data_IF_665692519865
#
_entry.id   IF_665692519865
#
_cell.length_a   1.000
_cell.length_b   1.000
_cell.length_c   1.000
_cell.angle_alpha   90.00
_cell.angle_beta   90.00
_cell.angle_gamma   90.00
#
_symmetry.space_group_name_H-M   'P 1'
#
loop_
_entity.id
_entity.type
_entity.pdbx_description
1 polymer ?
#
# COMPACT_ATOMS: atom_id res chain seq x y z
N UNK A 1 2.02 -5.95 31.14
CA UNK A 1 2.58 -5.90 29.79
C UNK A 1 2.16 -5.69 28.55
N UNK A 2 0.70 -6.57 28.19
CA UNK A 2 0.27 -6.26 27.35
C UNK A 2 -0.70 -4.69 26.93
N UNK A 3 -1.42 -4.33 28.22
CA UNK A 3 -2.01 -3.24 28.47
C UNK A 3 -1.13 -1.64 28.39
N UNK A 4 -0.24 -1.67 28.63
CA UNK A 4 1.48 -0.66 28.36
C UNK A 4 1.18 -0.31 26.90
N UNK A 5 0.85 -1.71 26.02
CA UNK A 5 1.47 -1.64 24.53
C UNK A 5 0.52 -1.02 23.72
N UNK A 6 -0.81 -1.25 24.49
CA UNK A 6 -2.04 -0.85 23.72
C UNK A 6 -2.38 0.52 24.06
N UNK A 7 -2.17 1.21 25.33
CA UNK A 7 -1.64 2.12 25.52
C UNK A 7 -0.88 3.09 24.70
N UNK A 8 0.36 2.81 24.61
CA UNK A 8 1.29 3.37 23.85
C UNK A 8 0.48 3.22 22.13
N UNK A 9 0.28 2.36 21.86
CA UNK A 9 -0.46 2.04 20.17
C UNK A 9 -1.70 3.69 19.97
N UNK A 10 -2.74 3.41 20.85
CA UNK A 10 -3.58 4.42 21.31
C UNK A 10 -3.10 5.96 21.05
N UNK A 11 -2.14 6.24 22.14
CA UNK A 11 -1.40 7.65 21.98
C UNK A 11 -0.98 7.85 21.15
N UNK A 12 -0.32 6.93 20.22
CA UNK A 12 0.38 7.31 18.81
C UNK A 12 -0.78 7.32 17.86
N UNK A 13 -1.95 6.80 17.56
CA UNK A 13 -2.67 6.81 16.75
C UNK A 13 -3.76 8.18 16.95
N UNK A 14 -3.91 8.81 18.61
CA UNK A 14 -4.40 9.70 18.49
C UNK A 14 -3.88 10.81 18.11
N UNK A 15 -2.18 10.89 18.37
CA UNK A 15 -1.17 11.71 18.30
C UNK A 15 -1.79 12.10 16.45
N UNK A 16 -1.32 11.21 15.70
CA UNK A 16 -1.46 10.74 14.15
C UNK A 16 -2.75 11.62 14.03
N UNK A 17 -3.80 11.12 14.21
CA UNK A 17 -5.27 12.00 14.38
C UNK A 17 -5.20 13.58 14.64
N UNK A 18 -4.45 14.13 15.47
CA UNK A 18 -3.92 15.92 15.37
C UNK A 18 -3.88 15.88 14.40
N UNK A 19 -2.18 15.34 14.09
CA UNK A 19 -1.25 15.86 13.05
C UNK A 19 -2.29 15.81 11.51
N UNK A 20 -2.93 14.68 10.98
CA UNK A 20 -3.92 14.90 9.78
C UNK A 20 -5.11 15.99 9.74
N UNK A 21 -5.79 16.53 11.16
CA UNK A 21 -6.53 17.19 11.52
C UNK A 21 -5.98 18.75 11.04
N UNK A 22 -4.77 19.03 11.13
CA UNK A 22 -3.89 20.56 11.25
C UNK A 22 -3.41 20.94 10.01
N UNK A 23 -3.28 20.09 9.66
CA UNK A 23 -2.39 20.24 7.94
C UNK A 23 -3.83 20.41 6.88
N UNK A 24 -4.34 21.11 6.22
CA UNK A 24 -5.16 21.89 5.01
C UNK A 24 -4.55 20.73 3.99
N UNK A 25 -4.97 19.43 4.38
CA UNK A 25 -4.53 18.50 3.49
C UNK A 25 -5.26 18.44 1.94
N UNK A 26 -5.41 18.92 0.87
CA UNK A 26 -6.63 18.59 -0.67
C UNK A 26 -6.23 17.28 -0.52
N UNK A 27 -7.89 16.71 -0.51
CA UNK A 27 -8.35 15.40 -0.57
C UNK A 27 -8.00 14.41 -1.30
N UNK A 28 -7.49 15.14 -2.50
CA UNK A 28 -5.88 13.99 -2.61
C UNK A 28 -4.89 13.51 -2.09
N UNK A 29 -4.03 14.52 -1.19
CA UNK A 29 -3.33 14.15 -0.34
C UNK A 29 -3.42 13.12 0.34
N UNK A 30 -4.58 13.43 1.44
CA UNK A 30 -5.24 12.47 1.89
C UNK A 30 -5.28 11.14 1.75
N UNK A 31 -5.87 10.61 0.71
CA UNK A 31 -5.76 9.36 -0.19
C UNK A 31 -4.67 8.73 0.09
N UNK A 32 -4.05 9.47 -0.47
CA UNK A 32 -2.29 8.85 -0.78
C UNK A 32 -1.46 8.66 0.44
N UNK A 33 -1.75 9.87 1.91
CA UNK A 33 -1.09 9.40 2.96
C UNK A 33 -1.59 8.23 3.93
N UNK A 34 -3.08 8.24 3.68
CA UNK A 34 -3.57 7.17 4.05
C UNK A 34 -2.77 5.45 3.60
N UNK A 35 -3.27 5.72 2.52
CA UNK A 35 -2.84 4.32 1.04
C UNK A 35 -1.24 4.10 1.76
N UNK A 36 -0.32 5.39 1.90
CA UNK A 36 1.23 5.06 2.39
C UNK A 36 1.43 4.36 3.73
N UNK A 37 0.16 4.87 4.79
CA UNK A 37 0.24 4.61 6.50
C UNK A 37 -0.55 2.81 5.96
N UNK A 38 -1.49 2.98 5.74
CA UNK A 38 -2.21 1.37 5.86
C UNK A 38 -0.98 0.38 5.08
N UNK A 39 -0.42 0.78 4.37
CA UNK A 39 0.97 -0.19 3.56
C UNK A 39 1.76 -0.44 4.79
N UNK A 40 2.63 0.74 5.37
CA UNK A 40 3.72 0.35 6.44
C UNK A 40 2.52 -0.43 7.24
N UNK A 41 2.00 -0.24 7.48
CA UNK A 41 1.40 -0.56 9.10
C UNK A 41 0.83 -2.47 8.20
N UNK A 42 0.80 -3.09 7.14
CA UNK A 42 0.54 -3.75 6.34
C UNK A 42 2.21 -4.81 6.80
N UNK A 43 2.95 -4.09 6.02
CA UNK A 43 4.31 -4.46 6.19
C UNK A 43 5.37 -4.51 7.55
N UNK A 44 4.80 -3.72 8.53
CA UNK A 44 5.26 -4.63 9.64
C UNK A 44 4.26 -5.26 10.56
N UNK A 45 3.33 -5.40 9.89
CA UNK A 45 2.49 -6.80 10.95
C UNK A 45 2.89 -7.88 9.89
N UNK A 46 3.40 -8.10 8.74
CA UNK A 46 3.86 -9.05 8.20
C UNK A 46 5.03 -9.73 8.90
N UNK A 47 6.31 -8.44 8.64
CA UNK A 47 7.60 -8.82 9.66
C UNK A 47 7.24 -9.30 10.72
N UNK A 48 6.02 -8.75 11.52
CA UNK A 48 5.61 -9.69 12.61
C UNK A 48 5.40 -10.65 12.83
N UNK A 49 4.64 -11.11 11.98
CA UNK A 49 4.27 -12.77 12.07
C UNK A 49 5.27 -13.60 11.42
N UNK A 50 6.13 -13.50 10.19
CA UNK A 50 7.84 -14.00 10.25
C UNK A 50 7.82 -14.16 11.23
N UNK A 51 8.50 -13.31 11.80
CA UNK A 51 9.30 -13.36 13.37
C UNK A 51 8.83 -14.24 14.29
N UNK A 52 7.18 -14.14 14.34
CA UNK A 52 6.72 -15.18 15.48
C UNK A 52 6.45 -16.58 14.70
N UNK A 53 6.47 -17.09 13.35
CA UNK A 53 6.36 -17.97 12.61
C UNK A 53 7.95 -19.05 13.11
N UNK A 54 9.01 -18.03 12.87
CA UNK A 54 10.09 -18.67 13.16
C UNK A 54 10.51 -18.84 13.97
N UNK A 55 10.28 -18.54 15.47
CA UNK A 55 10.31 -18.53 16.54
C UNK A 55 9.41 -19.84 16.73
N UNK A 56 8.54 -19.97 16.01
CA UNK A 56 7.69 -21.17 16.47
C UNK A 56 8.27 -21.99 16.10
N UNK A 57 8.51 -22.35 14.97
CA UNK A 57 9.13 -23.80 14.44
C UNK A 57 10.37 -24.08 14.82
N UNK A 58 11.45 -22.60 15.22
CA UNK A 58 12.93 -23.43 15.92
C UNK A 58 11.91 -23.68 17.32
N UNK A 59 11.22 -23.57 17.81
CA UNK A 59 11.14 -24.19 19.42
C UNK A 59 10.34 -25.44 19.24
N UNK A 60 9.49 -25.83 17.78
CA UNK A 60 9.02 -27.18 17.91
C UNK A 60 9.83 -27.63 17.38
N UNK A 61 11.09 -27.83 16.56
CA UNK A 61 12.30 -28.69 16.25
C UNK A 61 13.18 -28.77 17.43
N UNK A 62 13.10 -27.83 18.17
CA UNK A 62 14.14 -27.85 19.93
C UNK A 62 13.31 -29.11 20.04
N UNK A 63 11.81 -28.74 20.77
CA UNK A 63 10.99 -29.69 21.63
C UNK A 63 11.16 -31.08 21.23
N UNK A 64 10.86 -31.47 19.78
CA UNK A 64 11.12 -32.64 18.83
C UNK A 64 12.39 -33.36 19.25
N UNK A 65 13.55 -32.41 18.90
CA UNK A 65 14.71 -33.15 19.43
C UNK A 65 14.69 -33.42 21.06
N UNK A 66 14.34 -33.00 21.63
CA UNK A 66 14.41 -33.00 22.84
C UNK A 66 13.61 -34.18 23.63
N UNK A 67 12.75 -34.08 23.12
CA UNK A 67 11.83 -35.30 23.73
C UNK A 67 12.23 -36.29 22.86
N UNK A 68 12.61 -36.70 21.76
CA UNK A 68 13.14 -37.81 20.95
C UNK A 68 14.42 -38.60 21.58
N UNK A 69 15.12 -37.47 22.00
CA UNK A 69 16.58 -37.76 22.40
C UNK A 69 16.12 -38.55 24.19
N UNK A 70 15.11 -38.15 24.48
CA UNK A 70 14.85 -38.30 25.96
C UNK A 70 14.15 -39.76 25.59
N UNK A 71 13.32 -40.27 24.56
CA UNK A 71 12.93 -41.45 24.63
C UNK A 71 14.05 -42.30 23.78
N UNK A 72 15.40 -42.17 23.32
CA UNK A 72 16.45 -42.99 23.44
C UNK A 72 17.26 -43.62 24.67
N UNK A 73 17.41 -42.14 25.58
CA UNK A 73 17.64 -42.49 27.23
C UNK A 73 16.77 -43.22 27.64
N UNK A 74 15.75 -42.98 27.67
CA UNK A 74 14.64 -44.46 28.25
C UNK A 74 14.87 -45.73 27.96
N UNK A 75 15.07 -45.54 26.44
CA UNK A 75 15.13 -47.02 25.82
C UNK A 75 16.14 -47.88 26.20
N UNK A 76 17.70 -47.21 25.86
CA UNK A 76 18.85 -47.74 26.42
C UNK A 76 19.02 -48.13 28.10
N UNK A 77 18.09 -47.31 29.24
CA UNK A 77 17.88 -47.99 30.82
C UNK A 77 16.48 -48.56 30.55
N UNK A 78 16.17 -48.89 29.75
CA UNK A 78 15.30 -49.86 29.95
C UNK A 78 15.94 -51.37 29.51
N UNK A 79 16.56 -51.11 28.39
CA UNK A 79 16.98 -52.31 28.05
C UNK A 79 18.41 -52.76 29.12
N UNK A 80 18.85 -51.81 29.52
CA UNK A 80 20.22 -52.20 30.31
C UNK A 80 19.40 -52.76 32.33
N UNK A 81 18.04 -52.50 32.30
CA UNK A 81 17.68 -52.82 33.27
C UNK A 81 17.76 -52.10 34.35
N UNK A 82 18.19 -51.12 34.22
CA UNK A 82 18.86 -49.62 35.34
C UNK A 82 17.46 -48.48 35.06
N UNK A 83 17.51 -48.38 36.89
CA UNK A 83 16.57 -47.41 36.42
C UNK A 83 16.86 -46.23 36.38
N UNK A 84 16.04 -45.10 35.71
CA UNK A 84 16.24 -43.94 35.08
C UNK A 84 15.85 -42.81 35.76
N UNK A 85 17.65 -42.09 35.78
CA UNK A 85 17.58 -40.98 36.65
C UNK A 85 16.43 -39.76 36.87
N UNK A 86 16.37 -39.42 37.91
CA UNK A 86 15.96 -37.90 37.46
C UNK A 86 16.30 -36.99 37.70
N UNK A 87 17.41 -36.65 37.06
CA UNK A 87 18.04 -35.86 36.79
C UNK A 87 17.81 -35.12 34.92
N UNK A 88 17.88 -34.09 34.97
CA UNK A 88 17.86 -33.23 33.37
C UNK A 88 19.17 -34.21 32.64
N UNK A 89 19.25 -34.99 31.80
CA UNK A 89 20.11 -36.02 31.38
C UNK A 89 20.51 -35.09 29.96
N UNK A 90 19.62 -34.67 29.06
CA UNK A 90 20.09 -33.66 27.68
C UNK A 90 20.35 -32.45 28.12
N UNK A 91 21.70 -32.14 28.10
CA UNK A 91 21.78 -30.62 27.97
C UNK A 91 22.13 -29.77 26.57
N UNK A 92 21.39 -28.57 26.38
CA UNK A 92 21.86 -28.08 24.97
C UNK A 92 22.92 -26.71 25.05
N UNK A 93 23.61 -27.58 24.17
CA UNK A 93 24.97 -26.24 24.34
C UNK A 93 24.68 -25.33 23.24
N UNK A 94 23.77 -25.65 22.30
CA UNK A 94 23.75 -24.51 21.43
C UNK A 94 22.65 -24.88 20.21
N UNK A 95 22.11 -24.44 19.43
CA UNK A 95 21.13 -24.09 18.67
C UNK A 95 21.10 -25.41 17.88
N UNK A 96 22.19 -26.05 17.31
CA UNK A 96 22.36 -27.07 16.68
C UNK A 96 23.11 -28.26 17.19
N UNK A 97 23.45 -28.16 19.01
CA UNK A 97 24.46 -29.06 19.20
C UNK A 97 23.80 -29.71 20.64
N UNK A 98 23.20 -31.03 20.96
CA UNK A 98 23.36 -31.24 22.73
C UNK A 98 24.39 -32.57 22.92
N UNK A 99 24.50 -32.32 24.43
CA UNK A 99 24.92 -33.46 24.87
C UNK A 99 24.15 -34.65 25.72
N UNK A 100 24.05 -35.64 25.45
CA UNK A 100 22.86 -36.42 26.17
C UNK A 100 24.00 -37.12 27.09
N UNK A 101 23.81 -37.34 28.79
CA UNK A 101 24.50 -38.14 29.39
C UNK A 101 23.40 -39.52 29.71
N UNK A 102 24.21 -40.29 29.09
CA UNK A 102 23.69 -41.48 29.40
C UNK A 102 24.41 -42.59 30.96
N UNK A 103 25.38 -41.93 31.16
CA UNK A 103 25.71 -42.68 32.45
C UNK A 103 25.83 -44.41 32.71
N UNK A 104 25.49 -45.00 31.54
CA UNK A 104 25.39 -46.34 31.66
C UNK A 104 26.19 -46.98 30.01
N UNK A 105 26.44 -48.19 30.19
CA UNK A 105 26.95 -48.63 29.29
C UNK A 105 25.93 -48.44 27.90
N UNK A 106 26.38 -48.61 26.71
CA UNK A 106 25.23 -48.98 25.08
C UNK A 106 26.35 -49.19 24.31
N UNK A 107 25.89 -49.56 22.89
CA UNK A 107 26.77 -50.44 21.66
C UNK A 107 26.04 -49.07 20.74
N UNK A 108 27.33 -48.91 20.29
CA UNK A 108 27.38 -47.64 18.90
C UNK A 108 25.94 -48.10 17.96
N UNK A 109 25.66 -49.36 17.68
CA UNK A 109 24.60 -49.54 16.37
C UNK A 109 23.31 -49.70 17.76
N UNK A 110 23.45 -49.87 18.55
CA UNK A 110 21.64 -49.43 19.28
C UNK A 110 21.51 -48.15 19.43
N UNK A 111 22.20 -47.56 19.47
CA UNK A 111 22.34 -45.86 19.30
C UNK A 111 21.92 -45.42 18.08
N UNK A 112 22.57 -45.69 17.07
CA UNK A 112 22.02 -45.21 16.34
C UNK A 112 20.60 -45.68 15.37
N UNK A 113 20.34 -46.60 15.59
CA UNK A 113 18.87 -47.53 15.69
C UNK A 113 17.93 -46.94 16.13
N UNK A 114 18.07 -46.35 17.67
CA UNK A 114 17.34 -45.76 18.55
C UNK A 114 17.04 -44.14 17.84
N UNK A 115 18.53 -43.30 17.54
CA UNK A 115 17.85 -42.23 17.12
C UNK A 115 17.24 -42.05 15.63
N UNK A 116 17.22 -42.90 14.55
CA UNK A 116 16.69 -42.87 13.54
C UNK A 116 14.97 -42.93 14.06
N UNK A 117 14.89 -44.29 14.79
CA UNK A 117 13.15 -44.62 15.28
C UNK A 117 13.12 -43.71 15.67
N UNK A 118 13.30 -42.64 16.81
CA UNK A 118 12.88 -41.74 17.63
C UNK A 118 12.42 -40.53 16.74
N UNK A 119 13.41 -40.32 16.06
CA UNK A 119 13.32 -39.14 15.07
C UNK A 119 12.53 -39.17 14.12
N UNK A 120 12.41 -40.75 13.25
CA UNK A 120 11.02 -40.79 12.48
C UNK A 120 9.40 -40.54 13.25
N UNK A 121 9.36 -41.24 14.41
CA UNK A 121 8.20 -41.15 15.36
C UNK A 121 7.92 -39.18 15.23
N UNK A 122 9.13 -38.50 15.76
CA UNK A 122 8.44 -37.56 16.07
C UNK A 122 8.61 -36.65 14.78
N UNK A 123 8.68 -36.88 13.41
CA UNK A 123 8.62 -37.14 11.78
C UNK A 123 9.84 -35.54 12.28
N UNK A 124 11.12 -35.79 12.44
CA UNK A 124 11.95 -34.87 12.09
C UNK A 124 13.18 -35.29 11.38
N UNK A 125 12.60 -34.91 9.94
CA UNK A 125 13.36 -35.34 8.84
C UNK A 125 14.84 -34.54 8.57
N UNK A 126 15.42 -34.20 9.73
CA UNK A 126 17.02 -33.72 9.70
C UNK A 126 18.31 -34.43 10.17
N UNK A 127 19.20 -34.14 8.76
CA UNK A 127 20.44 -34.83 9.05
C UNK A 127 21.08 -34.46 10.58
N UNK A 128 21.99 -35.94 10.95
CA UNK A 128 22.53 -35.31 12.30
C UNK A 128 23.61 -35.94 12.09
N UNK A 129 24.97 -35.68 13.21
CA UNK A 129 25.81 -36.51 13.14
C UNK A 129 25.70 -36.43 15.10
N UNK A 130 26.50 -37.91 15.42
CA UNK A 130 26.52 -37.86 16.94
C UNK A 130 28.33 -38.87 16.52
N UNK A 131 28.47 -38.11 17.79
CA UNK A 131 29.71 -38.87 18.70
C UNK A 131 29.78 -39.09 19.97
N UNK A 132 30.02 -40.59 20.11
CA UNK A 132 30.35 -41.43 21.40
C UNK A 132 31.69 -40.71 22.16
N UNK A 133 31.77 -40.62 23.42
CA UNK A 133 33.31 -40.35 24.61
C UNK A 133 33.15 -41.17 25.32
N UNK A 134 34.07 -41.63 25.72
CA UNK A 134 35.00 -42.53 26.78
C UNK A 134 35.48 -42.07 27.62
N UNK A 135 35.17 -41.75 28.65
CA UNK A 135 36.38 -41.01 30.27
C UNK A 135 37.41 -41.83 30.09
N UNK A 136 37.28 -43.13 29.89
CA UNK A 136 38.59 -44.00 30.35
C UNK A 136 39.98 -43.75 29.14
N UNK A 137 39.39 -43.79 27.86
CA UNK A 137 40.18 -43.40 27.03
C UNK A 137 40.35 -41.16 26.27
N UNK A 138 39.88 -40.80 27.15
CA UNK A 138 39.64 -39.35 26.48
C UNK A 138 39.19 -39.04 25.61
N UNK A 139 38.92 -39.92 24.80
CA UNK A 139 38.88 -39.70 23.82
C UNK A 139 37.64 -39.82 22.95
N UNK A 140 37.10 -39.62 21.01
CA UNK A 140 35.59 -39.85 20.66
C UNK A 140 36.02 -41.84 20.26
N UNK A 141 35.94 -42.20 20.91
CA UNK A 141 35.45 -43.69 20.05
C UNK A 141 34.95 -44.05 19.31
N UNK A 142 33.60 -43.62 19.08
CA UNK A 142 33.02 -43.73 17.51
C UNK A 142 32.32 -42.32 17.01
N UNK A 143 32.09 -41.81 15.78
CA UNK A 143 31.23 -40.85 15.31
C UNK A 143 30.64 -41.16 13.68
N UNK A 144 29.81 -41.14 14.09
CA UNK A 144 28.73 -41.12 12.36
C UNK A 144 28.31 -40.11 12.05
N UNK A 145 27.63 -40.13 10.93
CA UNK A 145 26.85 -38.47 10.25
C UNK A 145 25.68 -39.58 9.49
N UNK A 146 24.63 -38.92 9.45
CA UNK A 146 23.73 -40.12 8.97
C UNK A 146 22.57 -38.95 8.22
N UNK A 147 22.46 -39.30 7.54
CA UNK A 147 21.62 -38.10 6.28
C UNK A 147 20.30 -38.61 6.02
N UNK A 148 18.94 -37.91 6.53
CA UNK A 148 18.19 -38.51 5.47
C UNK A 148 17.91 -38.74 4.19
N UNK A 149 18.85 -38.07 3.18
CA UNK A 149 18.71 -38.58 1.81
C UNK A 149 19.84 -39.18 1.46
N UNK A 150 20.46 -40.38 2.31
CA UNK A 150 21.21 -41.13 2.30
C UNK A 150 22.91 -40.79 1.51
N UNK A 151 22.77 -39.32 1.46
CA UNK A 151 24.26 -38.45 1.26
C UNK A 151 25.46 -38.65 2.05
N UNK A 152 26.21 -39.82 2.32
CA UNK A 152 27.80 -39.84 2.68
C UNK A 152 28.37 -38.75 3.10
N UNK A 153 28.40 -37.68 4.14
CA UNK A 153 29.32 -37.15 4.65
C UNK A 153 30.02 -37.58 5.87
N UNK A 154 31.36 -36.86 6.26
CA UNK A 154 32.22 -36.95 6.90
C UNK A 154 32.31 -36.27 8.54
N UNK A 155 32.04 -36.87 9.46
CA UNK A 155 31.62 -36.48 10.93
C UNK A 155 32.73 -35.25 10.56
N UNK A 156 32.41 -34.38 11.82
CA UNK A 156 33.33 -33.02 12.06
C UNK A 156 33.35 -33.25 12.99
N UNK A 157 35.30 -33.89 13.40
CA UNK A 157 35.69 -34.15 14.60
C UNK A 157 35.82 -32.96 15.77
N UNK A 158 36.31 -31.81 15.30
CA UNK A 158 36.66 -30.58 15.87
C UNK A 158 35.41 -29.98 15.96
N UNK A 159 34.33 -30.06 15.48
CA UNK A 159 32.93 -30.09 15.98
C UNK A 159 32.04 -30.37 17.61
N UNK A 160 32.69 -31.57 17.56
CA UNK A 160 32.65 -31.61 18.84
C UNK A 160 33.43 -31.59 20.43
N UNK A 161 32.54 -30.87 20.76
CA UNK A 161 33.36 -30.32 22.30
C UNK A 161 33.37 -31.14 23.50
N UNK A 162 34.72 -31.66 23.88
CA UNK A 162 34.87 -32.60 25.07
C UNK A 162 34.48 -32.10 26.13
N UNK A 163 33.45 -32.97 27.02
CA UNK A 163 32.95 -32.30 28.71
C UNK A 163 33.99 -33.87 29.39
N UNK A 164 34.35 -33.23 30.45
CA UNK A 164 35.57 -33.98 31.48
C UNK A 164 34.27 -34.27 32.70
N UNK A 165 33.57 -33.67 32.49
CA UNK A 165 32.65 -33.80 34.00
C UNK A 165 31.74 -35.26 33.82
N UNK A 166 31.43 -35.77 32.63
CA UNK A 166 30.34 -36.65 32.05
C UNK A 166 31.36 -38.60 32.13
N UNK A 167 30.95 -39.02 32.28
CA UNK A 167 31.42 -40.49 32.08
C UNK A 167 31.23 -41.46 31.21
N UNK A 168 30.16 -41.24 30.85
CA UNK A 168 29.36 -42.09 29.59
C UNK A 168 28.49 -40.98 28.86
N UNK A 169 28.63 -40.60 27.77
CA UNK A 169 28.05 -39.41 26.88
C UNK A 169 27.97 -39.46 25.42
N UNK A 170 26.86 -39.30 24.78
CA UNK A 170 26.93 -38.84 23.57
C UNK A 170 26.98 -37.85 23.00
N UNK A 171 27.34 -36.56 22.22
CA UNK A 171 27.03 -35.60 21.79
C UNK A 171 26.31 -35.85 20.01
N UNK A 172 25.24 -35.24 19.88
CA UNK A 172 24.57 -35.13 18.90
C UNK A 172 24.49 -33.85 18.17
N UNK A 173 24.47 -33.35 17.16
CA UNK A 173 24.55 -31.98 15.99
C UNK A 173 23.85 -31.99 14.89
N UNK A 174 22.96 -30.93 14.61
CA UNK A 174 22.07 -30.91 13.90
C UNK A 174 22.74 -30.00 13.04
N UNK A 175 23.69 -30.66 11.47
CA UNK A 175 24.46 -29.24 10.71
C UNK A 175 23.58 -27.99 10.16
N UNK A 176 22.09 -28.94 9.23
CA UNK A 176 21.29 -28.25 8.88
C UNK A 176 20.12 -27.62 8.89
N UNK A 177 20.00 -27.41 10.56
CA UNK A 177 18.55 -27.19 11.49
C UNK A 177 18.05 -25.71 11.19
N UNK A 178 18.88 -24.93 10.71
CA UNK A 178 18.68 -23.43 10.32
C UNK A 178 17.89 -23.63 9.12
N UNK A 179 18.01 -24.49 8.18
CA UNK A 179 17.55 -24.31 6.96
C UNK A 179 16.48 -25.42 6.84
N UNK A 180 16.09 -26.37 7.71
CA UNK A 180 14.90 -26.82 8.38
C UNK A 180 13.48 -25.97 8.26
N UNK A 181 14.42 -24.79 9.49
CA UNK A 181 13.39 -23.49 9.84
C UNK A 181 12.99 -22.76 8.17
N UNK A 182 13.68 -22.49 7.64
CA UNK A 182 13.08 -21.81 6.52
C UNK A 182 12.62 -22.49 5.59
N UNK A 183 13.05 -24.28 5.15
CA UNK A 183 11.76 -24.85 4.01
C UNK A 183 10.76 -24.71 4.77
N UNK A 184 10.52 -24.49 6.21
CA UNK A 184 8.80 -24.81 7.00
C UNK A 184 8.31 -23.63 6.69
N UNK A 185 8.85 -22.05 6.45
CA UNK A 185 8.44 -21.33 6.22
C UNK A 185 8.13 -20.54 4.98
N UNK A 186 8.39 -21.61 4.25
CA UNK A 186 7.75 -21.53 2.36
C UNK A 186 6.76 -21.00 2.10
N UNK A 187 5.23 -21.33 2.72
CA UNK A 187 3.99 -20.87 2.54
C UNK A 187 4.01 -19.30 3.03
N UNK A 188 5.03 -18.80 3.84
CA UNK A 188 5.00 -17.30 3.88
C UNK A 188 5.62 -16.68 2.91
N UNK A 189 6.34 -17.07 2.23
CA UNK A 189 6.43 -16.30 0.79
C UNK A 189 5.61 -16.26 0.13
N UNK A 190 4.65 -16.66 -0.35
CA UNK A 190 3.61 -16.87 -1.18
C UNK A 190 2.45 -15.26 -0.52
N UNK A 191 2.41 -15.42 0.81
CA UNK A 191 2.01 -14.03 1.06
C UNK A 191 2.40 -12.36 1.02
N UNK A 192 4.25 -12.90 1.18
CA UNK A 192 4.96 -11.84 1.47
C UNK A 192 5.20 -11.46 -0.41
N UNK A 193 4.89 -12.67 -1.72
CA UNK A 193 4.95 -12.16 -2.53
C UNK A 193 3.76 -11.54 -3.03
N UNK A 194 2.92 -11.90 -2.69
CA UNK A 194 1.15 -11.07 -3.24
C UNK A 194 1.58 -9.72 -2.42
N UNK A 195 2.37 -9.60 -1.25
CA UNK A 195 2.17 -7.98 -0.22
C UNK A 195 3.15 -7.29 -1.53
N UNK A 196 3.98 -7.43 -1.70
CA UNK A 196 5.06 -6.86 -2.74
C UNK A 196 4.44 -6.72 -4.28
N UNK A 197 3.55 -7.29 -4.71
CA UNK A 197 2.76 -7.29 -5.71
C UNK A 197 1.92 -6.00 -5.74
N UNK A 198 0.84 -6.14 -4.24
CA UNK A 198 -0.09 -4.92 -3.61
C UNK A 198 0.79 -3.81 -3.76
N UNK A 199 2.00 -3.45 -2.76
CA UNK A 199 2.82 -1.99 -3.02
C UNK A 199 3.20 -1.88 -4.57
N UNK A 200 3.57 -2.67 -5.63
CA UNK A 200 4.01 -1.95 -6.89
C UNK A 200 2.69 -1.90 -7.83
N UNK A 201 1.24 -1.93 -7.31
CA UNK A 201 -0.04 -1.64 -7.78
C UNK A 201 0.08 -0.27 -7.41
N UNK A 202 0.37 -0.29 -5.86
CA UNK A 202 0.13 0.98 -5.32
C UNK A 202 1.19 2.40 -5.41
N UNK A 203 2.23 1.66 -5.85
CA UNK A 203 3.09 2.89 -6.32
C UNK A 203 2.52 3.16 -7.46
N UNK A 204 2.37 2.17 -8.73
CA UNK A 204 1.88 2.34 -9.60
C UNK A 204 0.45 3.53 -10.01
N UNK A 205 -0.07 3.03 -8.86
CA UNK A 205 -1.66 3.88 -8.83
C UNK A 205 -1.17 5.42 -8.84
N UNK A 206 -0.56 5.83 -7.57
CA UNK A 206 -0.30 7.15 -6.96
C UNK A 206 0.41 8.02 -8.50
N UNK A 207 1.96 7.18 -8.98
CA UNK A 207 2.33 7.95 -10.21
C UNK A 207 1.16 8.26 -10.91
N UNK A 208 0.07 7.14 -11.63
CA UNK A 208 -1.01 7.65 -12.79
C UNK A 208 -2.10 9.01 -12.08
N UNK A 209 -1.68 8.87 -11.02
CA UNK A 209 -2.93 9.78 -10.01
C UNK A 209 -2.10 11.44 -10.43
N UNK A 210 -0.35 11.06 -9.96
CA UNK A 210 -0.04 12.57 -9.93
C UNK A 210 0.61 13.18 -11.47
N UNK A 211 0.14 12.02 -12.13
CA UNK A 211 0.77 13.02 -13.37
C UNK A 211 -0.64 13.11 -14.16
N UNK A 212 -1.65 12.48 -14.02
CA UNK A 212 -3.11 13.01 -14.25
C UNK A 212 -3.43 14.51 -13.64
N UNK A 213 -2.70 14.49 -12.11
CA UNK A 213 -2.98 15.95 -11.60
C UNK A 213 -1.91 16.65 -12.24
N UNK A 214 -1.25 16.99 -12.54
CA UNK A 214 -0.13 17.48 -13.54
C UNK A 214 -1.09 17.76 -15.27
N UNK A 215 -1.40 17.22 -15.70
CA UNK A 215 -2.21 17.18 -16.86
C UNK A 215 -3.56 18.25 -16.87
N UNK A 216 -4.15 17.62 -15.83
CA UNK A 216 -5.32 18.60 -15.64
C UNK A 216 -4.87 20.22 -15.28
N UNK A 217 -4.18 20.87 -14.26
CA UNK A 217 -3.38 21.73 -14.16
C UNK A 217 -2.86 22.09 -15.34
N UNK A 218 -1.76 21.81 -16.34
CA UNK A 218 -1.36 22.30 -17.58
C UNK A 218 -2.35 22.41 -18.32
N UNK A 219 -2.96 21.81 -18.60
CA UNK A 219 -4.73 21.90 -18.89
C UNK A 219 -5.20 23.43 -19.16
N UNK A 220 -5.42 23.57 -17.82
CA UNK A 220 -6.01 24.75 -17.42
C UNK A 220 -5.70 25.93 -17.10
N UNK A 221 -4.22 26.25 -16.98
CA UNK A 221 -3.11 27.20 -17.56
C UNK A 221 -2.98 27.54 -18.69
N UNK A 222 -2.66 26.34 -19.45
CA UNK A 222 -2.86 26.41 -20.38
C UNK A 222 -4.65 27.17 -21.87
N UNK A 223 -5.42 26.81 -21.20
CA UNK A 223 -6.77 27.84 -21.67
C UNK A 223 -6.82 29.37 -21.02
N UNK A 224 -6.34 29.39 -19.69
CA UNK A 224 -6.57 30.67 -19.26
C UNK A 224 -5.33 31.57 -19.73
N UNK A 225 -4.15 31.20 -20.10
CA UNK A 225 -3.40 31.90 -21.28
C UNK A 225 -3.60 32.07 -22.32
N UNK A 226 -4.13 31.06 -23.25
CA UNK A 226 -4.80 31.05 -24.67
C UNK A 226 -5.79 32.39 -24.23
N UNK A 227 -6.91 32.20 -23.31
CA UNK A 227 -7.95 33.08 -23.86
C UNK A 227 -7.08 34.33 -23.27
N UNK A 228 -6.52 34.93 -22.57
CA UNK A 228 -5.17 36.15 -21.95
C UNK A 228 -5.17 36.92 -23.64
N UNK A 229 -4.31 35.75 -24.18
CA UNK A 229 -3.79 36.29 -25.82
C UNK A 229 -4.45 36.39 -26.69
N UNK A 230 -6.10 35.94 -26.36
CA UNK A 230 -6.79 35.75 -27.32
C UNK A 230 -7.60 37.03 -27.22
N UNK A 231 -7.86 36.98 -26.40
CA UNK A 231 -8.69 38.46 -25.74
C UNK A 231 -8.32 39.91 -26.32
N UNK A 232 -7.26 40.04 -25.71
CA UNK A 232 -6.59 41.42 -26.11
C UNK A 232 -6.29 41.78 -27.74
N UNK A 233 -6.10 40.85 -28.74
CA UNK A 233 -6.11 41.21 -30.05
C UNK A 233 -7.57 41.43 -30.72
N UNK A 234 -8.52 40.60 -30.15
CA UNK A 234 -9.69 40.50 -30.74
C UNK A 234 -10.70 41.82 -29.88
N UNK A 235 -9.98 42.24 -28.91
CA UNK A 235 -10.50 43.74 -28.44
C UNK A 235 -10.04 44.68 -29.40
N UNK A 236 -8.92 44.81 -29.62
CA UNK A 236 -8.49 46.05 -30.57
C UNK A 236 -8.75 46.02 -31.95
N UNK A 237 -9.11 44.26 -32.57
CA UNK A 237 -10.16 44.34 -33.71
C UNK A 237 -11.14 45.12 -33.35
N UNK A 238 -12.08 44.95 -32.54
CA UNK A 238 -13.23 45.31 -32.00
C UNK A 238 -12.98 46.86 -31.90
N UNK A 239 -12.26 47.57 -31.27
CA UNK A 239 -12.24 48.97 -31.26
C UNK A 239 -11.91 49.40 -32.55
N UNK A 240 -10.81 49.27 -33.28
CA UNK A 240 -10.58 49.83 -34.29
C UNK A 240 -11.87 49.91 -35.73
N UNK A 241 -12.58 48.36 -35.56
CA UNK A 241 -13.46 48.08 -36.34
C UNK A 241 -14.50 49.32 -36.30
N UNK A 242 -15.17 49.25 -34.74
CA UNK A 242 -16.06 49.86 -34.41
C UNK A 242 -16.18 51.98 -34.86
N UNK A 243 -14.49 52.19 -34.31
CA UNK A 243 -14.13 53.43 -34.90
C UNK A 243 -14.55 53.84 -36.36
N UNK A 244 -13.67 52.94 -37.26
CA UNK A 244 -13.47 53.20 -38.79
C UNK A 244 -15.06 53.04 -39.13
N UNK A 245 -16.00 52.20 -38.52
CA UNK A 245 -17.75 52.08 -38.52
C UNK A 245 -18.29 53.50 -38.30
N UNK A 246 -17.71 54.37 -37.71
CA UNK A 246 -17.82 55.55 -37.26
C UNK A 246 -17.89 56.56 -37.63
N UNK A 247 -16.87 56.35 -38.87
CA UNK A 247 -16.41 57.74 -40.15
C UNK A 247 -17.59 58.14 -40.87
N UNK A 248 -17.53 59.35 -41.41
CA UNK A 248 -18.66 59.45 -41.74
C UNK A 248 -18.23 58.76 -44.02
N UNK A 249 -17.39 58.99 -44.22
CA UNK A 249 -16.63 57.72 -45.18
C UNK A 249 -16.99 56.36 -45.33
N UNK A 250 -17.14 55.95 -44.42
CA UNK A 250 -17.75 54.57 -44.47
C UNK A 250 -19.06 54.19 -43.91
N UNK A 251 -19.43 55.50 -43.37
CA UNK A 251 -20.97 55.40 -43.76
C UNK A 251 -21.64 55.50 -44.71
N UNK A 252 -21.36 56.86 -45.56
CA UNK A 252 -21.21 57.09 -46.77
C UNK A 252 -21.22 55.97 -47.90
N UNK A 253 -20.33 55.34 -47.57
CA UNK A 253 -20.18 53.72 -48.52
C UNK A 253 -20.81 52.87 -48.13
N UNK A 254 -22.03 52.37 -49.05
CA UNK A 254 -22.70 51.04 -47.66
C UNK A 254 -21.92 50.04 -48.07
N UNK A 255 -21.33 49.86 -49.22
CA UNK A 255 -20.10 48.52 -50.12
C UNK A 255 -19.01 48.59 -48.16
N UNK A 256 -18.64 49.34 -48.09
CA UNK A 256 -17.54 49.40 -46.96
C UNK A 256 -18.17 49.27 -45.97
N UNK A 257 -19.31 49.75 -45.21
CA UNK A 257 -20.29 50.00 -44.00
C UNK A 257 -20.74 48.49 -43.97
N UNK A 258 -20.74 47.60 -44.89
CA UNK A 258 -21.32 46.31 -44.41
C UNK A 258 -20.11 45.40 -44.48
N UNK A 259 -19.40 45.63 -44.80
CA UNK A 259 -17.79 44.90 -44.72
C UNK A 259 -17.09 44.97 -43.29
N UNK A 260 -17.31 46.48 -42.73
CA UNK A 260 -17.00 46.59 -41.27
C UNK A 260 -17.90 46.10 -40.69
N UNK A 261 -19.33 45.85 -40.80
CA UNK A 261 -20.25 45.26 -40.24
C UNK A 261 -20.03 43.59 -40.06
N UNK A 262 -19.95 43.31 -41.05
CA UNK A 262 -19.01 41.97 -40.85
C UNK A 262 -18.07 41.56 -40.11
N UNK A 263 -16.90 42.19 -40.20
CA UNK A 263 -15.78 42.20 -39.57
C UNK A 263 -16.50 42.50 -37.77
N UNK A 264 -17.02 43.21 -37.39
CA UNK A 264 -17.57 43.56 -36.17
C UNK A 264 -18.10 42.68 -35.73
N UNK A 265 -19.53 41.62 -36.60
CA UNK A 265 -20.01 40.35 -36.13
C UNK A 265 -19.34 39.66 -36.19
N UNK A 266 -18.62 39.42 -36.78
CA UNK A 266 -17.58 38.03 -36.35
C UNK A 266 -16.56 38.27 -35.55
N UNK A 267 -16.02 38.94 -35.09
CA UNK A 267 -14.84 39.26 -34.00
C UNK A 267 -16.18 39.55 -32.31
N UNK A 268 -17.61 40.01 -32.76
CA UNK A 268 -18.09 39.10 -31.64
C UNK A 268 -18.15 37.69 -31.28
N UNK A 269 -18.79 36.89 -32.00
CA UNK A 269 -19.09 35.77 -32.09
C UNK A 269 -17.93 35.05 -31.76
N UNK A 270 -16.39 35.36 -32.45
CA UNK A 270 -15.30 34.73 -31.71
C UNK A 270 -15.40 34.92 -30.41
N UNK A 271 -15.55 36.12 -29.98
CA UNK A 271 -15.42 36.67 -28.47
C UNK A 271 -16.34 35.96 -27.72
N UNK A 272 -17.29 35.41 -28.26
CA UNK A 272 -18.56 34.72 -27.20
C UNK A 272 -17.63 33.20 -27.92
N UNK A 273 -17.18 32.42 -28.09
CA UNK A 273 -16.20 31.24 -28.65
C UNK A 273 -15.29 31.08 -27.50
N UNK A 274 -14.73 31.76 -27.33
CA UNK A 274 -13.38 32.05 -26.34
C UNK A 274 -14.25 32.09 -25.00
N UNK A 275 -15.21 32.79 -25.02
CA UNK A 275 -15.89 32.98 -23.14
C UNK A 275 -16.34 31.45 -22.83
N UNK A 276 -17.49 30.66 -24.02
CA UNK A 276 -17.37 29.46 -24.04
C UNK A 276 -16.71 28.64 -23.74
N UNK A 277 -15.46 28.25 -24.35
CA UNK A 277 -14.58 27.58 -23.98
C UNK A 277 -14.06 27.34 -22.64
N UNK A 278 -14.09 28.73 -22.30
CA UNK A 278 -13.18 29.01 -20.90
C UNK A 278 -14.49 28.70 -19.95
N UNK A 279 -15.63 29.05 -20.09
CA UNK A 279 -16.25 28.57 -18.99
C UNK A 279 -16.48 26.83 -19.21
N UNK A 280 -17.01 25.99 -20.05
CA UNK A 280 -16.48 24.25 -19.90
C UNK A 280 -15.37 23.95 -19.13
N UNK A 281 -14.13 24.95 -19.39
CA UNK A 281 -12.79 24.39 -18.91
C UNK A 281 -12.76 24.60 -17.35
N UNK A 282 -13.35 25.70 -16.72
CA UNK A 282 -13.89 26.73 -15.59
C UNK A 282 -14.82 25.09 -14.80
N UNK A 283 -15.77 24.81 -15.25
CA UNK A 283 -16.76 24.00 -15.07
C UNK A 283 -16.21 22.43 -15.40
N UNK A 284 -15.41 22.26 -15.85
CA UNK A 284 -14.43 20.22 -15.54
C UNK A 284 -13.70 20.60 -14.31
N UNK A 285 -13.54 21.68 -14.23
CA UNK A 285 -12.23 21.91 -12.57
C UNK A 285 -13.01 21.92 -11.35
N UNK A 286 -14.18 21.56 -11.40
CA UNK A 286 -15.53 21.86 -10.09
C UNK A 286 -14.87 23.22 -8.87
N UNK A 287 -14.49 24.48 -10.09
CA UNK A 287 -13.93 25.67 -9.17
C UNK A 287 -15.70 26.47 -9.73
N UNK A 288 -16.46 26.45 -9.96
CA UNK A 288 -17.45 27.51 -10.20
C UNK A 288 -18.58 27.61 -8.66
N UNK A 289 -17.69 28.38 -8.20
CA UNK A 289 -17.87 29.04 -6.84
C UNK A 289 -19.54 30.03 -7.31
N UNK A 290 -20.55 28.99 -6.78
CA UNK A 290 -21.85 30.03 -7.11
C UNK A 290 -22.06 30.87 -5.83
N UNK A 291 -22.25 31.96 -6.60
CA UNK A 291 -22.34 33.22 -5.42
C UNK A 291 -24.20 33.01 -5.64
N UNK A 292 -24.67 32.40 -4.29
CA UNK A 292 -25.87 32.03 -4.12
C UNK A 292 -26.65 33.47 -3.26
N UNK A 293 -27.09 34.22 -4.00
CA UNK A 293 -28.37 35.22 -3.83
C UNK A 293 -29.71 35.17 -3.71
N UNK A 294 -30.22 36.02 -2.85
CA UNK A 294 -31.76 35.77 -3.39
C UNK A 294 -32.58 36.43 -4.70
N UNK A 295 -32.31 35.43 -5.45
CA UNK A 295 -33.05 35.93 -7.27
C UNK A 295 -34.37 36.01 -6.73
N UNK A 296 -34.96 37.13 -7.73
CA UNK A 296 -36.69 37.51 -7.52
C UNK A 296 -37.03 36.65 -9.27
N UNK A 297 -37.65 35.43 -9.33
CA UNK A 297 -37.80 34.83 -10.32
C UNK A 297 -38.61 35.58 -11.88
N UNK A 298 -39.33 36.79 -10.65
CA UNK A 298 -40.37 37.46 -12.37
C UNK A 298 -39.34 38.31 -13.17
N UNK A 299 -38.24 38.98 -12.08
CA UNK A 299 -37.18 39.71 -12.92
C UNK A 299 -36.68 39.23 -13.51
N UNK A 300 -36.23 37.97 -13.60
CA UNK A 300 -34.97 37.18 -14.44
C UNK A 300 -36.24 36.44 -15.61
N UNK A 301 -37.11 36.31 -15.38
CA UNK A 301 -37.92 35.83 -16.60
C UNK A 301 -38.99 37.51 -17.59
N UNK A 302 -38.51 38.02 -16.67
CA UNK A 302 -38.75 39.77 -17.58
C UNK A 302 -37.83 39.69 -18.75
N UNK A 303 -36.20 39.82 -18.02
CA UNK A 303 -35.41 40.07 -18.38
C UNK A 303 -35.24 39.15 -19.68
N UNK A 304 -35.33 37.77 -19.49
CA UNK A 304 -34.88 36.64 -20.66
C UNK A 304 -36.17 36.86 -21.62
N UNK A 305 -37.25 37.41 -21.52
CA UNK A 305 -38.53 38.30 -22.48
C UNK A 305 -37.57 38.76 -23.55
N UNK A 306 -37.28 40.01 -22.49
CA UNK A 306 -36.69 41.25 -23.67
C UNK A 306 -35.77 40.63 -24.35
N UNK A 307 -34.80 40.16 -23.98
CA UNK A 307 -33.58 39.75 -24.64
C UNK A 307 -34.10 38.69 -25.53
N UNK A 308 -34.84 37.73 -25.54
CA UNK A 308 -35.40 37.09 -26.53
C UNK A 308 -36.19 37.83 -28.17
N UNK A 309 -37.28 38.99 -27.38
CA UNK A 309 -37.95 40.17 -28.42
C UNK A 309 -36.48 40.65 -28.99
N UNK A 310 -35.68 41.30 -28.60
CA UNK A 310 -34.85 41.85 -28.93
C UNK A 310 -34.22 41.22 -30.39
N UNK A 311 -33.39 39.85 -29.98
CA UNK A 311 -32.44 38.51 -30.73
C UNK A 311 -33.85 38.19 -31.55
N UNK A 312 -34.60 38.20 -31.77
CA UNK A 312 -35.78 37.24 -32.81
C UNK A 312 -36.71 38.33 -33.62
N UNK A 313 -36.86 39.78 -33.72
CA UNK A 313 -37.50 41.02 -34.21
C UNK A 313 -38.65 40.02 -35.10
N UNK A 314 -39.30 38.78 -34.61
CA UNK A 314 -40.89 38.31 -34.64
C UNK A 314 -41.28 38.65 -33.27
N UNK A 315 -42.87 38.65 -34.19
CA UNK A 315 -44.21 39.00 -33.16
C UNK A 315 -44.19 37.65 -32.51
N UNK A 316 -42.88 37.19 -31.48
CA UNK A 316 -43.41 36.84 -30.50
C UNK A 316 -43.81 36.66 -29.21
N UNK A 317 -44.95 36.33 -28.53
CA UNK A 317 -46.21 36.83 -27.66
C UNK A 317 -45.29 35.57 -26.80
N UNK A 318 -44.94 36.25 -26.42
CA UNK A 318 -44.60 35.28 -24.34
C UNK A 318 -45.07 35.74 -23.45
N UNK A 319 -46.12 34.82 -23.22
CA UNK A 319 -47.04 35.06 -21.44
C UNK A 319 -46.41 35.06 -20.38
N UNK A 320 -45.53 35.58 -19.61
CA UNK A 320 -45.53 34.95 -18.40
C UNK A 320 -46.43 34.74 -17.16
N UNK A 321 -47.09 33.43 -16.60
CA UNK A 321 -48.06 33.46 -15.44
C UNK A 321 -46.91 33.19 -14.71
N UNK A 322 -47.29 33.75 -13.78
CA UNK A 322 -46.87 33.27 -11.96
C UNK A 322 -47.92 33.16 -11.31
N UNK A 323 -48.33 32.50 -10.41
CA UNK A 323 -49.10 32.47 -9.20
C UNK A 323 -48.63 33.19 -8.41
N UNK A 324 -47.74 33.50 -7.65
CA UNK A 324 -47.16 34.41 -6.96
C UNK A 324 -45.61 34.91 -7.32
N UNK A 325 -45.61 35.20 -6.57
CA UNK A 325 -43.66 35.97 -6.67
C UNK A 325 -43.18 34.89 -5.72
N UNK A 326 -41.57 34.56 -6.39
CA UNK A 326 -40.65 33.62 -6.05
C UNK A 326 -39.74 34.45 -6.01
N UNK A 327 -38.99 33.90 -4.80
CA UNK A 327 -37.38 34.33 -4.25
C UNK A 327 -36.67 32.64 -4.17
N UNK A 328 -35.89 32.81 -5.35
CA UNK A 328 -34.84 31.32 -5.01
C UNK A 328 -33.71 31.69 -4.54
N UNK A 329 -32.84 30.81 -3.55
CA UNK A 329 -31.43 31.15 -3.36
C UNK A 329 -30.40 30.39 -4.73
N UNK A 330 -30.24 31.24 -5.72
CA UNK A 330 -29.23 31.38 -6.76
C UNK A 330 -28.81 31.84 -7.02
N UNK A 331 -27.88 31.39 -8.08
CA UNK A 331 -26.64 32.56 -8.75
C UNK A 331 -26.93 33.13 -9.79
N UNK A 332 -27.69 34.48 -9.83
CA UNK A 332 -28.56 34.86 -10.54
C UNK A 332 -28.04 35.10 -11.95
N UNK A 333 -26.37 34.88 -12.53
CA UNK A 333 -26.25 34.53 -14.01
C UNK A 333 -26.41 33.16 -14.32
N UNK A 334 -25.80 32.21 -13.63
CA UNK A 334 -26.83 31.20 -13.66
C UNK A 334 -27.76 30.58 -13.91
N UNK A 335 -28.79 31.08 -13.00
CA UNK A 335 -29.97 30.99 -13.31
C UNK A 335 -30.59 31.78 -14.67
N UNK A 336 -30.22 32.48 -14.72
CA UNK A 336 -30.66 33.48 -16.11
C UNK A 336 -30.59 32.67 -17.53
N UNK A 337 -28.63 32.05 -17.28
CA UNK A 337 -28.40 31.40 -18.50
C UNK A 337 -29.64 29.86 -18.79
N UNK A 338 -30.03 29.46 -17.59
CA UNK A 338 -30.49 27.94 -17.23
C UNK A 338 -31.91 28.25 -17.71
N UNK A 339 -32.50 29.66 -17.39
CA UNK A 339 -33.90 29.85 -17.98
C UNK A 339 -34.14 30.27 -19.33
N UNK A 340 -33.05 30.94 -19.87
CA UNK A 340 -32.61 31.73 -21.21
C UNK A 340 -32.38 30.39 -22.37
N UNK A 341 -32.39 29.53 -21.91
CA UNK A 341 -31.46 27.94 -23.11
C UNK A 341 -32.79 26.91 -22.94
N UNK A 342 -33.66 27.25 -21.85
CA UNK A 342 -34.44 26.04 -21.89
C UNK A 342 -35.93 26.61 -22.91
#
# INVERSE_FOLDING_TARGET
MIVNDLLTVLFYASFFCNIVVIMKFNRFNTVIFIGFFAIVGVIIMQLFLLNQAYIFEKKDVEDKIHFALQDVVERIYRDNKSELPTTNLIKKVSENYFIVNVNDVFENQILEHYLKTEFEKVKLELDFEYAIYDCSSESMVYGNYVAVDGKKESVCEDCFSKNTDLTYYFAIRFPHVKQSYFKSLSQYWVFTAVLFLVLIIYVYSVFLMLQQKRYTELQKDFINNMTHEFKTPLASILIASNYANSQNEIKDNPKLSKYMQIIINQSNKLNQHIEKILYVAKTDSNQIALEKTKVDVQSVLELVKENIHLKHQKNMQIEISLAKRYLVMADEFHFYNVIYNV
#
